data_IF_142977204524
#
_entry.id   IF_142977204524
#
_cell.length_a   1.000
_cell.length_b   1.000
_cell.length_c   1.000
_cell.angle_alpha   90.00
_cell.angle_beta   90.00
_cell.angle_gamma   90.00
#
_symmetry.space_group_name_H-M   'P 1'
#
loop_
_entity.id
_entity.type
_entity.pdbx_description
1 polymer ?
#
# COMPACT_ATOMS: atom_id res chain seq x y z
N UNK A 1 -6.93 -5.47 -21.05
CA UNK A 1 -6.31 -6.46 -20.24
C UNK A 1 -6.68 -7.94 -20.81
N UNK A 2 -6.20 -8.22 -21.70
CA UNK A 2 -6.30 -9.50 -22.07
C UNK A 2 -7.83 -10.43 -21.51
N UNK A 3 -8.83 -9.97 -21.27
CA UNK A 3 -9.77 -10.40 -20.78
C UNK A 3 -9.95 -10.77 -19.57
N UNK A 4 -9.15 -10.25 -18.88
CA UNK A 4 -9.20 -9.68 -17.12
C UNK A 4 -9.72 -9.29 -16.51
N UNK A 5 -10.29 -9.05 -15.86
CA UNK A 5 -11.00 -7.81 -15.18
C UNK A 5 -9.71 -7.70 -13.66
N UNK A 6 -9.92 -6.46 -12.98
CA UNK A 6 -9.35 -6.35 -12.18
C UNK A 6 -9.76 -6.72 -11.12
N UNK A 7 -8.67 -6.97 -10.05
CA UNK A 7 -8.60 -7.68 -8.78
C UNK A 7 -9.40 -7.22 -7.74
N UNK A 8 -9.07 -5.90 -7.60
CA UNK A 8 -9.90 -4.49 -7.35
C UNK A 8 -10.40 -3.48 -7.55
N UNK A 9 -11.50 -2.20 -7.17
CA UNK A 9 -12.08 -1.30 -7.37
C UNK A 9 -12.13 -0.48 -6.75
N UNK A 10 -11.54 0.92 -6.56
CA UNK A 10 -11.97 2.34 -5.32
C UNK A 10 -12.94 2.98 -6.11
N UNK A 11 -13.92 3.23 -5.55
CA UNK A 11 -14.99 4.61 -5.75
C UNK A 11 -15.59 5.55 -4.75
N UNK A 12 -16.04 6.57 -4.81
CA UNK A 12 -16.67 7.57 -4.18
C UNK A 12 -17.45 6.77 -3.67
N UNK A 13 -18.62 6.32 -4.06
CA UNK A 13 -19.69 5.58 -3.90
C UNK A 13 -20.60 5.90 -4.85
N UNK A 14 -20.61 6.57 -6.05
CA UNK A 14 -21.19 6.84 -7.02
C UNK A 14 -22.36 5.38 -7.18
N UNK A 15 -23.41 6.05 -7.80
CA UNK A 15 -24.71 4.69 -7.80
C UNK A 15 -24.60 3.84 -9.35
N UNK A 16 -24.34 5.00 -10.69
CA UNK A 16 -23.96 4.31 -11.64
C UNK A 16 -23.11 3.85 -12.04
N UNK A 17 -21.41 4.13 -11.19
CA UNK A 17 -20.10 3.69 -11.27
C UNK A 17 -20.51 2.10 -10.52
N UNK A 18 -21.30 2.11 -9.88
CA UNK A 18 -21.66 1.08 -8.65
C UNK A 18 -22.04 -0.07 -9.53
N UNK A 19 -23.27 -0.17 -10.36
CA UNK A 19 -24.07 -0.97 -11.31
C UNK A 19 -23.07 -0.90 -12.46
N UNK A 20 -22.23 -0.51 -13.01
CA UNK A 20 -21.29 -0.62 -14.35
C UNK A 20 -20.74 -1.48 -13.60
N UNK A 21 -19.48 -1.49 -12.58
CA UNK A 21 -18.89 -2.19 -11.90
C UNK A 21 -19.17 -3.41 -11.74
N UNK A 22 -19.91 -3.86 -11.02
CA UNK A 22 -20.85 -4.99 -10.79
C UNK A 22 -21.21 -5.93 -11.72
N UNK A 23 -21.60 -5.00 -13.17
CA UNK A 23 -21.99 -5.92 -14.84
C UNK A 23 -20.55 -5.87 -15.43
N UNK A 24 -19.61 -5.20 -15.50
CA UNK A 24 -18.45 -5.04 -16.00
C UNK A 24 -17.12 -6.41 -15.18
N UNK A 25 -17.42 -6.21 -14.42
CA UNK A 25 -16.25 -6.52 -13.47
C UNK A 25 -17.15 -7.11 -11.95
N UNK A 26 -17.78 -8.17 -12.96
CA UNK A 26 -18.18 -9.25 -11.32
C UNK A 26 -17.49 -9.66 -10.46
N UNK A 27 -16.66 -10.03 -11.06
CA UNK A 27 -15.36 -10.65 -9.85
C UNK A 27 -14.30 -9.63 -9.19
N UNK A 28 -14.66 -8.40 -8.90
CA UNK A 28 -13.71 -7.68 -8.65
C UNK A 28 -14.45 -7.51 -6.86
N UNK A 29 -13.32 -7.15 -6.00
CA UNK A 29 -13.34 -6.47 -5.25
C UNK A 29 -13.63 -5.36 -4.96
N UNK A 30 -15.24 -4.72 -4.61
CA UNK A 30 -15.61 -3.07 -4.89
C UNK A 30 -15.35 -2.44 -3.31
N UNK A 31 -14.51 -1.19 -3.44
CA UNK A 31 -14.16 -0.71 -1.54
C UNK A 31 -15.04 0.63 -2.41
N UNK A 32 -14.99 1.68 -1.09
CA UNK A 32 -15.61 2.82 -1.03
C UNK A 32 -14.54 3.71 -0.66
N UNK A 33 -14.09 4.90 -1.16
CA UNK A 33 -13.19 5.59 -0.78
C UNK A 33 -13.49 5.91 0.63
N UNK A 34 -12.56 5.99 1.54
CA UNK A 34 -12.39 5.91 2.88
C UNK A 34 -12.61 7.67 3.23
N UNK A 35 -11.80 8.18 2.18
CA UNK A 35 -12.07 9.97 2.66
C UNK A 35 -13.45 10.81 2.27
N UNK A 36 -13.93 10.17 1.33
CA UNK A 36 -15.28 10.33 0.61
C UNK A 36 -16.30 10.07 1.71
N UNK A 37 -16.29 8.84 2.42
CA UNK A 37 -17.18 8.37 3.44
C UNK A 37 -17.02 8.95 4.60
N UNK A 38 -15.39 9.33 4.89
CA UNK A 38 -15.51 10.27 6.32
C UNK A 38 -15.84 12.08 6.08
N UNK A 39 -15.78 12.18 4.83
CA UNK A 39 -16.15 13.65 4.82
C UNK A 39 -17.93 13.37 4.70
N UNK A 40 -18.66 12.79 3.64
CA UNK A 40 -20.14 12.91 4.22
C UNK A 40 -20.41 12.41 5.45
N UNK A 41 -19.86 11.63 6.33
CA UNK A 41 -20.45 11.45 7.73
C UNK A 41 -20.22 12.44 8.34
N UNK A 42 -19.28 13.60 8.10
CA UNK A 42 -19.39 14.88 9.17
C UNK A 42 -20.63 15.58 8.69
N UNK A 43 -21.70 15.77 7.31
CA UNK A 43 -22.95 16.49 7.40
C UNK A 43 -23.51 15.22 7.63
N UNK A 44 -23.56 14.12 7.58
CA UNK A 44 -24.61 13.35 7.93
C UNK A 44 -24.98 12.81 9.48
N UNK A 45 -23.71 12.79 10.15
CA UNK A 45 -23.96 12.75 11.75
C UNK A 45 -24.09 14.16 12.09
N UNK A 46 -23.18 14.72 11.57
CA UNK A 46 -23.01 16.41 12.47
C UNK A 46 -22.48 15.89 13.65
N UNK A 47 -21.57 14.83 14.55
CA UNK A 47 -21.20 14.79 15.34
C UNK A 47 -19.92 14.94 15.31
N UNK A 48 -18.84 15.83 15.75
CA UNK A 48 -17.49 15.77 15.57
C UNK A 48 -17.02 14.80 16.11
N UNK A 49 -17.33 14.75 17.50
CA UNK A 49 -16.35 13.15 18.04
C UNK A 49 -16.84 12.22 18.11
N UNK A 50 -18.23 12.03 17.14
CA UNK A 50 -18.26 10.25 16.58
C UNK A 50 -17.32 10.07 15.62
N UNK A 51 -16.39 11.01 14.70
CA UNK A 51 -15.35 10.61 13.50
C UNK A 51 -14.28 9.92 14.06
N UNK A 52 -13.68 10.65 15.79
CA UNK A 52 -12.91 9.37 15.82
C UNK A 52 -13.03 7.88 15.82
N UNK A 53 -14.42 7.84 16.43
CA UNK A 53 -14.86 6.60 16.93
C UNK A 53 -15.12 5.48 14.98
N UNK A 54 -15.62 6.32 14.25
CA UNK A 54 -15.75 5.96 13.00
C UNK A 54 -14.56 6.03 12.23
N UNK A 55 -14.04 6.76 12.39
CA UNK A 55 -12.24 6.31 11.87
C UNK A 55 -11.80 5.16 12.25
N UNK A 56 -11.50 4.81 13.58
CA UNK A 56 -11.53 3.74 14.65
C UNK A 56 -12.30 2.40 13.53
N UNK A 57 -13.19 2.46 13.29
CA UNK A 57 -13.90 0.99 12.83
C UNK A 57 -13.76 1.16 11.27
N UNK A 58 -13.52 2.30 10.40
CA UNK A 58 -12.99 2.15 9.11
C UNK A 58 -11.89 1.81 8.77
N UNK A 59 -10.85 2.14 9.56
CA UNK A 59 -9.48 2.18 9.09
C UNK A 59 -8.45 0.89 10.12
N UNK A 60 -8.95 0.68 11.17
CA UNK A 60 -8.44 0.09 12.17
C UNK A 60 -8.05 -1.47 11.68
N UNK A 61 -7.06 -1.67 12.31
CA UNK A 61 -6.74 -3.40 11.58
C UNK A 61 -6.95 -4.15 13.14
N UNK A 62 -7.69 -4.70 12.81
CA UNK A 62 -8.84 -5.81 14.02
C UNK A 62 -9.55 -6.45 13.22
N UNK A 63 -9.90 -7.75 14.07
CA UNK A 63 -10.88 -8.68 13.82
C UNK A 63 -12.36 -8.08 13.65
N UNK A 64 -13.37 -8.77 12.77
CA UNK A 64 -14.53 -8.36 13.04
C UNK A 64 -15.42 -8.30 14.61
N UNK A 65 -15.34 -9.49 15.60
CA UNK A 65 -15.51 -9.06 15.97
C UNK A 65 -15.42 -7.81 17.16
N UNK A 66 -14.21 -7.49 17.18
CA UNK A 66 -13.79 -6.12 18.01
C UNK A 66 -14.26 -4.72 16.85
N UNK A 67 -14.59 -5.17 15.74
CA UNK A 67 -15.37 -4.15 14.73
C UNK A 67 -16.72 -3.86 15.09
N UNK A 68 -17.69 -5.01 15.27
CA UNK A 68 -19.10 -5.09 16.05
C UNK A 68 -19.30 -4.65 17.15
N UNK A 69 -17.91 -4.72 18.12
CA UNK A 69 -18.24 -3.79 19.19
C UNK A 69 -17.92 -2.34 19.37
N UNK A 70 -16.80 -2.53 18.34
CA UNK A 70 -17.27 -0.74 18.69
C UNK A 70 -17.86 0.06 17.78
N UNK A 71 -18.18 -0.65 16.78
CA UNK A 71 -19.45 -0.10 16.18
C UNK A 71 -21.18 0.27 17.04
N UNK A 72 -20.84 -0.91 17.36
CA UNK A 72 -22.03 -1.15 18.42
C UNK A 72 -22.38 0.05 19.85
N UNK A 73 -20.89 -0.11 20.11
CA UNK A 73 -20.75 1.16 21.11
C UNK A 73 -20.53 2.80 20.63
N UNK A 74 -20.07 2.91 19.46
CA UNK A 74 -20.13 4.19 18.83
C UNK A 74 -21.91 4.57 18.27
N UNK A 75 -22.62 3.83 18.26
CA UNK A 75 -24.13 3.62 17.38
C UNK A 75 -24.69 3.97 18.84
N UNK A 76 -24.40 3.25 19.99
CA UNK A 76 -24.81 3.97 21.22
C UNK A 76 -24.32 5.36 21.98
N UNK A 77 -23.65 5.05 21.98
CA UNK A 77 -22.65 6.56 22.74
C UNK A 77 -23.34 7.71 22.39
N UNK A 78 -23.95 8.03 21.15
CA UNK A 78 -23.61 8.97 19.72
C UNK A 78 -25.61 8.80 19.51
N UNK A 79 -26.15 7.71 20.43
CA UNK A 79 -27.31 7.69 20.26
C UNK A 79 -27.97 7.88 18.54
N UNK A 80 -27.54 6.65 17.48
CA UNK A 80 -27.56 6.78 16.33
C UNK A 80 -28.31 5.48 15.65
N UNK A 81 -29.22 4.90 16.34
CA UNK A 81 -29.72 4.13 15.85
C UNK A 81 -30.69 4.23 14.90
N UNK A 82 -31.74 5.43 14.78
CA UNK A 82 -32.69 5.53 13.89
C UNK A 82 -32.08 6.35 12.83
N UNK A 83 -30.73 6.50 13.22
CA UNK A 83 -29.52 7.34 11.43
C UNK A 83 -29.92 6.79 10.30
N UNK A 84 -30.62 6.92 9.20
CA UNK A 84 -30.77 6.02 8.20
C UNK A 84 -29.36 5.86 6.93
N UNK A 85 -28.70 6.89 7.75
CA UNK A 85 -27.23 7.39 6.64
C UNK A 85 -26.46 6.10 7.77
N UNK A 86 -26.45 5.93 9.06
CA UNK A 86 -25.36 4.68 9.64
C UNK A 86 -26.01 3.90 9.53
N UNK A 87 -27.13 3.48 9.08
CA UNK A 87 -28.01 1.91 9.08
C UNK A 87 -27.51 1.60 7.53
N UNK A 88 -27.57 2.55 6.77
CA UNK A 88 -26.99 2.40 5.13
C UNK A 88 -25.23 1.88 5.35
N UNK A 89 -24.83 2.64 5.94
CA UNK A 89 -23.20 2.41 6.07
C UNK A 89 -22.82 0.75 6.85
N UNK A 90 -23.72 0.20 8.04
CA UNK A 90 -23.55 -1.11 8.92
C UNK A 90 -24.03 -2.11 7.43
N UNK A 91 -24.83 -1.67 6.52
CA UNK A 91 -24.88 -2.65 5.33
C UNK A 91 -24.34 -2.65 4.23
N UNK A 92 -23.44 -1.91 4.52
CA UNK A 92 -22.28 -1.56 3.37
C UNK A 92 -20.84 -2.11 4.02
N UNK A 93 -20.68 -1.78 4.93
CA UNK A 93 -19.49 -2.19 5.55
C UNK A 93 -18.51 -3.30 5.04
N UNK A 94 -19.02 -4.24 4.01
CA UNK A 94 -17.78 -4.90 3.13
C UNK A 94 -17.28 -4.34 2.57
N UNK A 95 -17.89 -3.19 2.13
CA UNK A 95 -17.59 -2.33 0.87
C UNK A 95 -16.27 -1.13 1.51
N UNK A 96 -16.42 -0.82 2.96
CA UNK A 96 -15.63 0.33 3.42
C UNK A 96 -14.90 -0.06 4.73
N UNK A 97 -15.02 -0.93 5.45
CA UNK A 97 -14.81 -1.35 7.06
C UNK A 97 -13.28 -2.30 6.49
N UNK A 98 -12.39 -1.55 7.50
CA UNK A 98 -11.29 -2.50 6.82
C UNK A 98 -11.11 -4.15 7.16
N UNK A 99 -11.61 -4.73 8.68
CA UNK A 99 -11.82 -5.81 9.29
C UNK A 99 -12.57 -6.63 8.07
N UNK A 100 -13.67 -6.51 7.75
CA UNK A 100 -14.57 -6.77 6.66
C UNK A 100 -13.78 -7.20 4.72
N UNK A 101 -13.18 -5.93 4.55
CA UNK A 101 -12.26 -6.24 3.59
C UNK A 101 -10.89 -6.70 2.84
N UNK A 102 -10.42 -7.22 4.73
CA UNK A 102 -8.90 -7.74 4.58
C UNK A 102 -9.31 -8.95 3.52
N UNK A 103 -8.28 -9.90 3.43
CA UNK A 103 -8.03 -10.71 2.49
C UNK A 103 -8.27 -10.41 0.82
N UNK A 104 -9.08 -9.38 0.64
CA UNK A 104 -8.60 -8.40 -0.97
C UNK A 104 -7.55 -7.75 -1.44
N UNK A 105 -6.64 -8.17 -2.27
CA UNK A 105 -5.71 -7.30 -2.75
C UNK A 105 -5.94 -5.69 -3.14
N UNK A 106 -5.72 -4.81 -1.80
CA UNK A 106 -5.92 -3.32 -2.38
C UNK A 106 -4.78 -2.51 -2.33
N UNK A 107 -3.43 -3.01 -1.93
CA UNK A 107 -1.81 -2.32 -1.69
C UNK A 107 -1.79 -1.48 -0.52
N UNK A 108 -2.97 -1.91 0.30
CA UNK A 108 -2.81 -0.40 1.46
C UNK A 108 -3.34 0.85 1.08
N UNK A 109 -4.02 0.90 -0.87
CA UNK A 109 -5.02 2.09 -0.87
C UNK A 109 -6.06 1.71 -0.46
N UNK A 110 -6.71 3.00 0.93
CA UNK A 110 -7.73 3.12 0.94
C UNK A 110 -8.69 4.01 0.25
N UNK A 111 -8.22 5.12 -0.40
CA UNK A 111 -8.64 6.57 -1.00
C UNK A 111 -8.31 6.53 -2.43
N UNK A 112 -9.34 7.63 -3.19
CA UNK A 112 -9.00 7.62 -4.72
C UNK A 112 -7.62 8.84 -4.50
N UNK A 113 -7.41 9.40 -3.70
CA UNK A 113 -5.80 10.53 -3.41
C UNK A 113 -4.91 10.17 -4.83
N UNK A 114 -4.76 8.96 -4.96
CA UNK A 114 -3.63 9.25 -6.08
C UNK A 114 -3.83 9.51 -7.19
N UNK A 115 -5.46 9.08 -7.66
CA UNK A 115 -6.42 10.02 -9.19
C UNK A 115 -6.49 11.04 -8.83
N UNK A 116 -6.57 11.76 -7.26
CA UNK A 116 -6.71 13.24 -7.51
C UNK A 116 -5.56 13.88 -7.01
N UNK A 117 -4.61 13.29 -7.04
CA UNK A 117 -3.16 13.63 -7.03
C UNK A 117 -2.92 13.95 -8.56
N UNK A 118 -2.99 13.00 -9.12
CA UNK A 118 -2.83 12.76 -10.60
C UNK A 118 -3.37 14.20 -11.26
N UNK A 119 -5.02 14.08 -11.46
CA UNK A 119 -5.66 14.98 -11.35
C UNK A 119 -5.07 16.49 -11.44
N UNK A 120 -4.75 16.68 -9.79
CA UNK A 120 -4.21 17.95 -9.62
C UNK A 120 -2.62 18.03 -10.19
N UNK A 121 -1.73 17.48 -10.93
CA UNK A 121 -0.52 17.77 -11.53
C UNK A 121 -1.18 17.60 -12.68
N UNK A 122 -1.82 17.63 -13.27
CA UNK A 122 -2.30 17.68 -15.13
C UNK A 122 -3.00 18.68 -14.62
N UNK A 123 -4.02 19.32 -13.87
CA UNK A 123 -4.93 20.41 -14.16
C UNK A 123 -3.46 21.65 -13.85
N UNK A 124 -2.31 21.47 -13.02
CA UNK A 124 -1.29 22.45 -13.49
C UNK A 124 -0.60 22.87 -14.93
N UNK A 125 -0.77 22.04 -16.12
CA UNK A 125 -0.54 21.75 -16.95
C UNK A 125 -1.49 22.65 -17.98
N UNK A 126 -2.86 22.37 -17.54
CA UNK A 126 -4.46 22.67 -18.65
C UNK A 126 -4.86 23.55 -17.45
N UNK A 127 -5.00 24.67 -18.57
CA UNK A 127 -5.95 25.24 -18.20
C UNK A 127 -7.20 25.50 -19.05
N UNK A 128 -8.68 25.99 -18.68
CA UNK A 128 -9.92 26.05 -19.37
C UNK A 128 -9.55 26.73 -20.98
N UNK A 129 -8.64 27.55 -21.15
CA UNK A 129 -8.37 28.04 -22.76
C UNK A 129 -7.63 27.77 -23.54
N UNK A 130 -7.11 26.26 -23.11
CA UNK A 130 -6.27 25.47 -23.61
C UNK A 130 -6.15 25.19 -25.18
N UNK A 131 -6.63 24.90 -26.36
CA UNK A 131 -6.22 24.39 -27.25
C UNK A 131 -5.93 23.30 -27.13
N UNK A 132 -6.66 21.86 -28.11
CA UNK A 132 -6.37 20.61 -28.57
C UNK A 132 -5.04 20.51 -28.54
N UNK A 133 -4.56 21.25 -29.51
CA UNK A 133 -2.81 21.11 -29.80
C UNK A 133 -1.94 21.29 -28.78
N UNK A 134 -1.96 22.13 -28.28
CA UNK A 134 -1.44 23.01 -26.96
C UNK A 134 -1.67 21.61 -25.66
N UNK A 135 -3.17 21.11 -25.74
CA UNK A 135 -3.01 20.05 -25.02
C UNK A 135 -2.24 18.58 -24.83
N UNK A 136 -2.35 18.52 -26.05
CA UNK A 136 -1.92 17.33 -26.90
C UNK A 136 -0.19 17.45 -26.08
N UNK A 137 0.48 18.49 -26.59
CA UNK A 137 2.11 18.78 -26.00
C UNK A 137 1.77 18.94 -24.56
N UNK A 138 1.06 19.46 -24.04
CA UNK A 138 1.13 19.56 -22.57
C UNK A 138 1.18 18.60 -22.01
N UNK A 139 0.38 17.37 -22.00
CA UNK A 139 0.08 16.03 -21.56
C UNK A 139 1.27 15.07 -22.00
N UNK A 140 1.87 15.69 -22.70
CA UNK A 140 3.26 14.19 -23.13
C UNK A 140 4.54 15.02 -22.32
N UNK A 141 4.12 16.23 -21.95
CA UNK A 141 5.19 16.91 -21.04
C UNK A 141 5.08 16.22 -19.84
N UNK A 142 4.21 16.10 -19.33
CA UNK A 142 3.33 15.89 -18.13
C UNK A 142 3.61 14.18 -17.69
N UNK A 143 3.49 13.33 -19.13
CA UNK A 143 3.98 11.93 -19.09
C UNK A 143 5.00 11.79 -18.86
N UNK A 144 6.29 12.22 -19.72
CA UNK A 144 7.35 13.00 -19.29
C UNK A 144 8.02 12.79 -18.02
N UNK A 145 7.28 14.09 -17.85
CA UNK A 145 7.97 14.46 -15.95
C UNK A 145 7.65 12.83 -15.32
N UNK A 146 6.47 12.01 -15.56
CA UNK A 146 6.02 11.06 -14.59
C UNK A 146 7.08 9.90 -14.75
N UNK A 147 7.68 10.07 -16.46
CA UNK A 147 8.25 8.28 -16.85
C UNK A 147 9.80 8.94 -16.81
N UNK A 148 9.95 10.13 -16.50
CA UNK A 148 11.44 10.86 -15.86
C UNK A 148 11.87 10.07 -13.95
N UNK A 149 10.85 10.36 -13.31
CA UNK A 149 10.55 10.39 -11.96
C UNK A 149 10.51 8.67 -11.51
N UNK A 150 9.68 8.22 -12.59
CA UNK A 150 10.05 6.56 -12.35
C UNK A 150 11.26 6.15 -12.45
N UNK A 151 11.90 6.26 -13.61
CA UNK A 151 13.11 6.40 -13.88
C UNK A 151 14.60 6.85 -12.73
N UNK A 152 13.81 7.17 -12.32
CA UNK A 152 15.21 8.16 -10.92
C UNK A 152 14.70 7.33 -9.83
N UNK A 153 13.44 6.59 -9.88
CA UNK A 153 13.07 5.93 -8.22
C UNK A 153 13.69 4.32 -8.81
N UNK A 154 13.26 3.80 -9.99
CA UNK A 154 13.91 2.81 -10.41
C UNK A 154 15.58 2.84 -9.96
N UNK A 155 16.28 4.14 -10.57
CA UNK A 155 17.83 3.97 -10.13
C UNK A 155 17.83 3.47 -8.36
N UNK A 156 17.37 4.70 -7.74
CA UNK A 156 17.40 4.80 -6.47
C UNK A 156 16.90 3.26 -5.42
N UNK A 157 16.30 2.60 -6.26
CA UNK A 157 15.99 1.36 -5.82
C UNK A 157 17.26 0.04 -6.26
N UNK A 158 17.91 0.35 -7.15
CA UNK A 158 18.68 -0.57 -7.68
C UNK A 158 20.28 -0.34 -7.42
N UNK A 159 20.43 0.74 -7.25
CA UNK A 159 21.89 1.64 -7.10
C UNK A 159 22.43 2.15 -5.53
N UNK A 160 21.37 2.84 -4.76
CA UNK A 160 21.57 2.80 -3.27
C UNK A 160 21.41 1.73 -2.43
N UNK A 161 22.55 1.33 -2.06
CA UNK A 161 22.47 0.68 -0.68
C UNK A 161 21.69 1.27 0.65
N UNK A 162 20.66 0.91 1.01
CA UNK A 162 20.24 1.03 2.37
C UNK A 162 21.04 0.85 3.64
N UNK A 163 21.12 1.96 4.35
CA UNK A 163 21.65 1.71 5.39
C UNK A 163 20.81 0.78 5.98
N UNK A 164 20.96 -0.54 6.86
CA UNK A 164 20.40 -0.91 7.79
C UNK A 164 20.18 -0.90 8.96
N UNK A 165 19.18 -0.43 9.82
CA UNK A 165 18.75 0.25 10.85
C UNK A 165 18.32 -0.84 11.95
N UNK A 166 17.84 -2.66 11.48
CA UNK A 166 17.68 -3.35 12.55
C UNK A 166 18.81 -3.49 12.87
N UNK A 167 18.59 -4.97 14.40
CA UNK A 167 19.19 -5.94 14.88
C UNK A 167 19.30 -6.89 13.77
N UNK A 168 17.99 -6.99 12.91
CA UNK A 168 18.20 -8.25 12.22
C UNK A 168 18.54 -7.98 10.87
N UNK A 169 19.95 -7.82 10.87
CA UNK A 169 20.49 -7.32 9.70
C UNK A 169 20.44 -8.75 8.21
N UNK A 170 20.73 -9.53 8.47
CA UNK A 170 20.26 -10.89 7.28
C UNK A 170 18.79 -10.54 6.59
N UNK A 171 18.07 -10.62 7.32
CA UNK A 171 16.68 -10.56 6.50
C UNK A 171 16.57 -8.83 5.86
N UNK A 172 16.74 -8.07 7.01
CA UNK A 172 17.04 -6.82 6.16
C UNK A 172 17.85 -6.68 5.11
N UNK A 173 18.88 -7.19 5.17
CA UNK A 173 19.57 -6.82 3.83
C UNK A 173 18.77 -7.92 2.59
N UNK A 174 18.00 -9.07 3.01
CA UNK A 174 17.30 -10.03 2.15
C UNK A 174 16.07 -9.11 1.89
N UNK A 175 15.61 -8.72 2.30
CA UNK A 175 14.13 -7.41 1.93
C UNK A 175 14.64 -6.34 0.57
N UNK A 176 16.18 -5.64 1.51
CA UNK A 176 16.57 -5.04 0.46
C UNK A 176 17.18 -4.87 -1.09
N UNK A 177 17.43 -6.56 -0.92
CA UNK A 177 18.18 -6.73 -2.55
C UNK A 177 16.83 -6.54 -3.22
N UNK A 178 15.89 -7.74 -2.73
CA UNK A 178 14.37 -7.97 -3.64
C UNK A 178 13.66 -6.47 -3.91
N UNK A 179 13.24 -5.92 -2.35
CA UNK A 179 12.03 -4.89 -2.67
C UNK A 179 12.59 -3.35 -3.27
N UNK A 180 11.62 -2.75 -4.20
CA UNK A 180 11.79 -1.00 -4.85
C UNK A 180 12.03 -0.32 -2.94
N UNK A 181 12.78 0.41 -3.06
CA UNK A 181 13.37 1.42 -2.44
C UNK A 181 11.94 1.91 -1.17
N UNK A 182 11.10 2.02 -1.94
CA UNK A 182 9.80 2.55 -0.65
C UNK A 182 9.07 1.56 -0.13
N UNK A 183 9.44 0.47 -1.06
CA UNK A 183 8.53 -0.90 -0.32
C UNK A 183 9.48 -1.50 0.95
N UNK A 184 10.91 -1.05 0.76
CA UNK A 184 11.79 -1.78 1.66
C UNK A 184 12.02 -0.73 2.98
N UNK A 185 11.59 0.48 3.03
CA UNK A 185 11.34 1.31 4.21
C UNK A 185 10.10 0.94 5.10
N UNK A 186 8.78 0.87 3.72
CA UNK A 186 8.12 0.05 4.67
C UNK A 186 7.90 -1.39 5.09
N UNK A 187 8.69 -2.51 4.43
CA UNK A 187 9.24 -3.65 5.25
C UNK A 187 9.88 -3.49 5.99
N UNK A 188 10.77 -2.57 6.57
CA UNK A 188 11.53 -2.49 7.92
C UNK A 188 11.29 -2.09 8.60
N UNK A 189 9.45 -1.05 8.67
CA UNK A 189 9.02 -0.31 9.60
C UNK A 189 8.15 -1.71 10.07
N UNK A 190 7.68 -2.80 9.56
CA UNK A 190 7.00 -4.12 9.94
C UNK A 190 8.39 -4.67 10.72
N UNK A 191 9.41 -4.95 10.36
CA UNK A 191 10.44 -5.97 11.40
C UNK A 191 10.51 -5.54 12.40
N UNK A 192 10.74 -3.73 12.41
CA UNK A 192 10.55 -3.44 13.40
C UNK A 192 9.39 -3.31 14.61
N UNK A 193 8.52 -4.02 14.25
CA UNK A 193 7.45 -4.08 15.09
C UNK A 193 6.68 -5.40 14.96
N UNK A 194 7.28 -6.62 14.32
CA UNK A 194 7.71 -7.71 14.81
C UNK A 194 8.20 -8.25 15.52
N UNK A 195 9.61 -7.20 16.07
CA UNK A 195 10.12 -8.34 17.79
C UNK A 195 9.11 -7.33 19.19
N UNK A 196 8.38 -6.87 18.70
CA UNK A 196 7.49 -6.58 19.79
C UNK A 196 6.65 -7.85 20.08
N UNK A 197 6.44 -8.45 19.37
CA UNK A 197 5.60 -9.88 19.12
C UNK A 197 6.14 -11.20 19.44
N UNK A 198 5.39 -11.82 20.82
CA UNK A 198 6.22 -13.36 21.22
C UNK A 198 5.67 -14.50 20.28
N UNK A 199 6.37 -15.48 20.18
CA UNK A 199 5.31 -16.99 19.75
C UNK A 199 5.37 -17.46 21.11
N UNK A 200 3.68 -17.58 21.50
CA UNK A 200 3.31 -18.09 22.67
C UNK A 200 2.61 -19.75 22.72
N UNK A 201 2.63 -20.48 21.69
CA UNK A 201 2.44 -21.93 21.44
C UNK A 201 2.45 -22.05 20.13
N UNK A 202 3.08 -23.77 19.44
CA UNK A 202 2.67 -23.92 18.31
C UNK A 202 2.14 -24.81 18.37
N UNK A 203 1.27 -25.69 17.21
CA UNK A 203 0.40 -27.33 16.85
C UNK A 203 1.19 -27.72 15.25
N UNK A 204 1.63 -28.55 15.60
CA UNK A 204 2.12 -29.35 14.28
C UNK A 204 1.11 -30.52 13.82
N UNK A 205 1.25 -29.75 12.48
CA UNK A 205 0.47 -29.94 10.85
C UNK A 205 1.19 -31.17 10.18
N UNK A 206 0.35 -32.37 9.72
CA UNK A 206 1.36 -33.19 8.92
C UNK A 206 2.41 -32.27 7.77
N UNK A 207 2.58 -31.07 7.01
CA UNK A 207 3.47 -30.55 6.77
C UNK A 207 3.96 -29.27 6.77
N UNK A 208 4.11 -29.04 8.15
CA UNK A 208 4.66 -28.15 8.92
C UNK A 208 3.90 -27.46 10.37
N UNK A 209 3.88 -25.99 10.73
CA UNK A 209 3.36 -25.59 12.16
C UNK A 209 2.33 -24.49 11.59
N UNK A 210 1.47 -24.54 13.10
CA UNK A 210 0.60 -23.45 13.28
C UNK A 210 1.39 -22.63 14.59
N UNK A 211 1.90 -21.86 14.70
CA UNK A 211 1.74 -20.58 15.26
C UNK A 211 1.02 -19.46 15.84
N UNK A 212 1.04 -19.50 17.36
CA UNK A 212 0.39 -18.63 17.76
C UNK A 212 1.09 -17.18 18.25
N UNK A 213 0.77 -16.28 17.77
CA UNK A 213 1.60 -15.20 17.88
C UNK A 213 1.07 -14.01 19.00
N UNK A 214 1.69 -13.22 19.42
CA UNK A 214 1.00 -11.96 20.70
C UNK A 214 1.48 -11.17 21.07
N UNK A 215 1.43 -10.29 21.15
CA UNK A 215 2.18 -8.82 21.65
C UNK A 215 2.88 -8.87 23.13
N UNK A 216 3.74 -8.41 23.03
CA UNK A 216 4.60 -8.33 24.05
C UNK A 216 3.55 -7.18 24.95
N UNK A 217 3.22 -7.55 26.44
CA UNK A 217 2.24 -6.57 27.04
C UNK A 217 1.20 -6.21 26.43
N UNK A 218 0.58 -7.09 25.29
CA UNK A 218 -0.70 -6.80 24.55
C UNK A 218 -2.02 -6.61 25.29
N UNK A 219 -3.51 -6.67 24.73
CA UNK A 219 -4.28 -6.35 25.45
C UNK A 219 -5.18 -8.07 25.02
N UNK A 220 -4.21 -9.43 25.11
CA UNK A 220 -4.95 -10.47 24.78
C UNK A 220 -5.07 -10.79 23.54
N UNK A 221 -5.15 -9.78 22.28
CA UNK A 221 -5.06 -10.09 21.03
C UNK A 221 -4.02 -11.45 20.63
N UNK A 222 -4.69 -12.25 19.79
CA UNK A 222 -4.07 -13.67 19.25
C UNK A 222 -4.04 -13.62 17.93
N UNK A 223 -2.90 -14.35 17.15
CA UNK A 223 -3.25 -13.73 15.97
C UNK A 223 -2.17 -15.41 15.63
N UNK A 224 -2.33 -16.21 14.32
CA UNK A 224 -2.03 -17.69 13.83
C UNK A 224 -1.74 -17.35 12.72
N UNK A 225 -0.29 -18.29 12.66
CA UNK A 225 0.51 -18.45 11.48
C UNK A 225 0.59 -19.17 11.29
N UNK A 226 0.47 -20.18 9.68
CA UNK A 226 0.54 -21.10 9.43
C UNK A 226 2.16 -20.82 8.43
N UNK A 227 2.93 -21.58 8.69
CA UNK A 227 3.78 -22.35 8.41
C UNK A 227 4.36 -23.61 7.35
N UNK A 228 4.34 -23.61 6.41
CA UNK A 228 4.53 -25.14 5.57
C UNK A 228 6.08 -24.91 4.78
N UNK A 229 6.37 -26.36 5.75
CA UNK A 229 8.34 -26.51 5.43
C UNK A 229 8.36 -26.92 3.60
N UNK A 230 7.60 -28.08 3.12
CA UNK A 230 7.28 -27.68 1.27
C UNK A 230 6.43 -27.90 0.73
N UNK A 231 6.28 -27.13 -0.14
CA UNK A 231 6.92 -25.96 -0.18
C UNK A 231 6.48 -24.89 0.72
N UNK A 232 7.88 -24.09 0.96
CA UNK A 232 7.71 -22.78 2.08
C UNK A 232 7.03 -21.90 1.62
N UNK A 233 6.19 -21.96 2.36
CA UNK A 233 4.29 -21.24 2.61
C UNK A 233 4.43 -20.42 4.09
N UNK A 234 3.68 -19.04 4.20
CA UNK A 234 3.27 -18.88 5.43
C UNK A 234 1.86 -18.24 4.82
N UNK A 235 0.85 -18.20 6.01
CA UNK A 235 -0.26 -17.79 6.08
C UNK A 235 -0.42 -17.30 7.36
N UNK A 236 -1.06 -16.00 7.15
CA UNK A 236 -1.61 -15.57 8.63
C UNK A 236 -3.04 -14.77 8.51
N UNK A 237 -3.65 -15.24 9.88
CA UNK A 237 -4.87 -14.84 9.97
C UNK A 237 -5.33 -13.42 10.24
N UNK A 238 -4.21 -12.56 9.76
CA UNK A 238 -4.61 -10.91 10.15
C UNK A 238 -4.88 -10.53 8.68
N UNK A 239 -4.38 -11.47 7.52
CA UNK A 239 -4.40 -11.42 5.83
C UNK A 239 -4.06 -10.48 5.03
N UNK A 240 -2.79 -9.78 6.01
CA UNK A 240 -2.57 -8.33 5.67
C UNK A 240 -1.74 -8.81 4.29
N UNK A 241 -0.70 -10.11 4.17
CA UNK A 241 -0.01 -10.40 2.69
C UNK A 241 -1.03 -10.53 1.61
N UNK A 242 -2.67 -10.80 1.49
CA UNK A 242 -3.16 -10.92 0.60
C UNK A 242 -3.79 -9.67 0.66
N UNK A 243 -3.62 -8.82 1.71
CA UNK A 243 -4.48 -7.36 1.02
C UNK A 243 -3.91 -6.26 1.61
N UNK A 244 -2.00 -6.39 1.77
CA UNK A 244 -1.44 -5.64 0.64
C UNK A 244 -0.25 -5.83 0.01
N UNK A 245 0.04 -7.19 0.21
CA UNK A 245 1.57 -8.42 -1.05
C UNK A 245 3.01 -7.80 -0.05
N UNK A 246 2.72 -7.41 1.65
CA UNK A 246 3.90 -7.35 2.21
C UNK A 246 3.66 -8.39 3.28
N UNK A 247 4.51 -8.85 3.49
CA UNK A 247 4.51 -10.00 4.84
C UNK A 247 4.46 -8.86 6.34
N UNK A 248 3.08 -9.68 7.37
CA UNK A 248 3.19 -8.68 8.04
C UNK A 248 4.15 -8.88 9.31
N UNK A 249 3.86 -8.35 10.47
CA UNK A 249 4.78 -8.41 11.58
C UNK A 249 4.40 -9.78 11.89
N UNK A 250 3.49 -10.39 12.25
CA UNK A 250 3.22 -11.80 12.57
C UNK A 250 4.04 -13.13 11.51
N UNK A 251 3.61 -12.77 10.36
CA UNK A 251 5.01 -13.45 9.41
C UNK A 251 6.15 -13.09 10.25
N UNK A 252 6.83 -11.85 10.02
CA UNK A 252 8.29 -11.72 10.21
C UNK A 252 8.52 -12.04 12.09
N UNK A 253 7.98 -12.04 12.80
CA UNK A 253 8.13 -12.54 14.19
C UNK A 253 8.16 -14.02 13.88
N UNK A 254 7.29 -14.66 13.39
CA UNK A 254 7.42 -16.65 13.18
C UNK A 254 8.81 -16.57 12.52
N UNK A 255 8.77 -15.86 11.59
CA UNK A 255 10.67 -16.09 10.44
C UNK A 255 11.39 -15.84 11.66
N UNK A 256 11.93 -15.27 12.43
CA UNK A 256 12.61 -14.97 13.28
C UNK A 256 12.62 -16.18 14.61
N UNK A 257 11.53 -16.25 15.04
CA UNK A 257 11.31 -17.29 15.95
C UNK A 257 12.34 -18.66 15.04
N UNK A 258 11.95 -18.97 13.95
CA UNK A 258 12.12 -19.86 12.91
C UNK A 258 14.23 -20.01 12.56
N UNK A 259 14.72 -18.49 12.79
CA UNK A 259 15.56 -18.32 12.62
C UNK A 259 16.17 -18.36 10.53
N UNK A 260 14.95 -17.72 9.99
CA UNK A 260 15.50 -17.28 8.80
C UNK A 260 16.42 -16.22 8.55
N UNK A 261 17.21 -16.71 7.77
CA UNK A 261 18.17 -15.47 7.23
C UNK A 261 17.84 -14.66 6.25
N UNK A 262 17.17 -15.44 5.23
CA UNK A 262 16.34 -14.73 3.91
C UNK A 262 14.99 -14.45 3.83
N UNK A 263 14.53 -13.63 2.84
CA UNK A 263 13.17 -13.18 2.86
C UNK A 263 13.22 -14.50 1.59
N UNK A 264 12.08 -16.01 2.02
CA UNK A 264 11.47 -16.30 0.75
C UNK A 264 10.56 -15.75 -0.09
N UNK A 265 10.45 -16.29 -1.04
CA UNK A 265 9.98 -15.89 -2.80
C UNK A 265 8.67 -15.72 -2.15
N UNK A 266 7.92 -16.96 -1.48
CA UNK A 266 6.48 -16.00 -1.45
C UNK A 266 6.17 -15.36 -0.79
N UNK A 267 7.02 -14.46 0.03
CA UNK A 267 6.82 -13.62 0.76
C UNK A 267 7.21 -11.77 -0.01
N UNK A 268 7.60 -11.74 -1.54
CA UNK A 268 8.24 -11.32 -2.60
C UNK A 268 7.05 -11.58 -3.46
N UNK A 269 6.44 -10.39 -3.52
CA UNK A 269 5.30 -10.04 -4.93
C UNK A 269 6.19 -9.71 -5.73
N UNK A 270 6.13 -9.70 -7.02
CA UNK A 270 6.40 -9.52 -8.19
C UNK A 270 6.42 -7.64 -8.46
N UNK A 271 5.47 -6.99 -7.87
CA UNK A 271 4.79 -6.15 -8.16
C UNK A 271 5.32 -5.20 -7.22
N UNK A 272 6.04 -5.23 -6.16
CA UNK A 272 6.88 -5.06 -5.49
C UNK A 272 8.05 -4.91 -5.33
N UNK A 273 8.82 -5.58 -5.72
CA UNK A 273 10.54 -6.18 -6.50
C UNK A 273 10.53 -5.22 -7.03
N UNK A 274 12.24 -4.87 -7.01
CA UNK A 274 13.11 -4.00 -8.19
C UNK A 274 12.83 -4.44 -9.79
N UNK A 275 12.49 -6.33 -9.55
CA UNK A 275 12.40 -6.79 -11.12
C UNK A 275 10.98 -6.96 -11.96
N UNK A 276 10.31 -6.53 -10.68
CA UNK A 276 9.13 -6.07 -11.55
C UNK A 276 8.47 -5.78 -12.71
N UNK A 277 9.89 -5.27 -13.92
CA UNK A 277 9.63 -4.51 -14.96
C UNK A 277 10.27 -5.99 -15.82
N UNK A 278 11.30 -6.99 -15.53
CA UNK A 278 11.91 -7.86 -15.91
C UNK A 278 10.67 -8.73 -16.97
N UNK A 279 10.06 -9.08 -16.35
CA UNK A 279 8.85 -9.97 -17.07
C UNK A 279 8.23 -8.84 -18.35
N UNK A 280 8.39 -7.42 -18.04
CA UNK A 280 7.32 -7.14 -19.05
C UNK A 280 8.12 -6.51 -20.41
N UNK A 281 9.82 -6.38 -19.74
CA UNK A 281 11.11 -6.31 -21.49
C UNK A 281 10.92 -7.07 -22.25
N UNK A 282 10.48 -8.27 -21.82
CA UNK A 282 10.43 -9.76 -22.90
C UNK A 282 9.26 -9.72 -23.20
N UNK A 283 8.22 -9.15 -23.21
CA UNK A 283 6.79 -8.69 -23.90
C UNK A 283 6.66 -8.10 -24.96
N UNK A 284 7.32 -6.73 -24.84
CA UNK A 284 7.22 -5.36 -25.22
C UNK A 284 8.54 -5.09 -26.54
N UNK A 285 9.53 -5.78 -26.25
CA UNK A 285 10.80 -5.85 -26.90
C UNK A 285 11.04 -4.59 -28.13
N UNK A 286 9.74 -4.19 -29.11
CA UNK A 286 9.91 -3.57 -30.52
C UNK A 286 8.92 -2.29 -29.80
N UNK A 287 8.64 -2.03 -28.44
CA UNK A 287 7.66 -0.59 -28.24
C UNK A 287 9.00 0.31 -27.69
N UNK A 288 8.67 1.59 -28.55
CA UNK A 288 9.62 2.58 -28.27
C UNK A 288 9.63 3.79 -27.18
N UNK A 289 8.51 2.56 -26.33
CA UNK A 289 8.46 3.36 -24.57
C UNK A 289 9.40 3.15 -23.68
N UNK A 290 10.80 2.28 -24.07
CA UNK A 290 11.61 2.30 -23.71
C UNK A 290 12.97 3.08 -23.84
N UNK A 291 13.15 3.86 -23.62
CA UNK A 291 14.75 4.69 -23.18
C UNK A 291 15.28 3.62 -22.37
N UNK A 292 16.39 3.17 -22.72
CA UNK A 292 16.85 2.39 -21.29
C UNK A 292 17.50 3.28 -20.22
N UNK A 293 16.43 3.00 -19.34
CA UNK A 293 16.28 3.38 -17.87
C UNK A 293 18.01 3.95 -17.34
N UNK A 294 18.58 3.12 -17.62
CA UNK A 294 19.60 3.38 -16.83
C UNK A 294 20.93 4.20 -17.50
N UNK A 295 21.45 4.03 -18.84
CA UNK A 295 21.83 5.90 -19.31
C UNK A 295 21.07 6.55 -18.97
N UNK A 296 19.38 6.84 -18.94
CA UNK A 296 19.00 7.85 -18.31
C UNK A 296 18.83 8.43 -17.09
N UNK A 297 18.80 7.15 -16.32
CA UNK A 297 18.97 8.13 -14.76
C UNK A 297 19.76 7.81 -14.64
N UNK A 298 21.69 7.39 -15.20
CA UNK A 298 22.43 7.95 -14.97
C UNK A 298 23.03 9.18 -15.37
N UNK A 299 22.62 9.67 -16.55
CA UNK A 299 22.31 11.43 -16.95
C UNK A 299 22.13 11.70 -15.98
N UNK A 300 20.65 12.20 -15.56
CA UNK A 300 19.88 12.45 -14.42
C UNK A 300 20.29 12.75 -13.25
N UNK A 301 21.27 11.36 -12.94
CA UNK A 301 21.28 11.70 -11.11
C UNK A 301 22.63 12.31 -11.42
N UNK A 302 23.81 12.73 -12.46
CA UNK A 302 24.95 13.40 -12.62
C UNK A 302 24.53 14.88 -12.69
N UNK A 303 23.27 15.05 -13.55
CA UNK A 303 22.76 15.97 -13.66
C UNK A 303 22.32 16.90 -12.46
N UNK A 304 21.49 16.22 -11.90
CA UNK A 304 21.07 16.64 -10.24
C UNK A 304 22.28 16.73 -9.27
N UNK A 305 23.34 16.05 -9.45
CA UNK A 305 24.56 16.55 -8.63
C UNK A 305 25.12 17.23 -9.29
N UNK A 306 24.75 18.06 -10.23
CA UNK A 306 25.56 19.16 -10.79
C UNK A 306 24.55 20.47 -10.65
N UNK A 307 23.74 20.26 -10.68
CA UNK A 307 22.57 21.01 -9.96
C UNK A 307 23.15 21.69 -8.29
N UNK A 308 22.82 20.69 -7.68
CA UNK A 308 23.66 21.00 -6.10
C UNK A 308 24.26 21.51 -6.16
N UNK A 309 25.73 21.31 -6.93
CA UNK A 309 26.96 21.60 -6.72
C UNK A 309 26.72 23.03 -6.67
N UNK A 310 26.26 23.49 -8.28
CA UNK A 310 25.93 25.36 -8.84
C UNK A 310 25.27 25.66 -7.77
N UNK A 311 24.08 25.07 -6.88
CA UNK A 311 23.15 26.24 -5.95
C UNK A 311 24.58 26.60 -4.73
N UNK A 312 25.08 25.14 -4.39
CA UNK A 312 26.08 24.98 -3.23
C UNK A 312 27.57 26.57 -3.52
N UNK A 313 28.07 26.25 -4.65
CA UNK A 313 28.89 27.73 -5.25
C UNK A 313 28.09 29.13 -5.49
N UNK A 314 27.17 28.72 -5.66
CA UNK A 314 26.42 30.45 -5.31
C UNK A 314 26.16 30.60 -4.28
N UNK A 315 25.54 30.31 -3.20
CA UNK A 315 25.83 30.41 -2.14
C UNK A 315 26.99 30.64 -1.34
N UNK A 316 27.73 30.13 -1.68
CA UNK A 316 29.10 30.48 -0.94
C UNK A 316 30.04 31.78 -1.57
N UNK A 317 29.35 32.24 -2.58
CA UNK A 317 29.79 33.41 -3.43
C UNK A 317 28.87 34.96 -2.72
N UNK A 318 28.19 34.40 -1.73
CA UNK A 318 27.10 35.98 -1.21
C UNK A 318 27.90 35.73 0.01
N UNK A 319 28.49 34.62 0.89
CA UNK A 319 29.55 34.93 1.91
C UNK A 319 30.38 35.71 2.25
N UNK A 320 30.76 36.03 1.16
CA UNK A 320 32.01 36.40 0.07
C UNK A 320 32.12 38.01 0.23
N UNK A 321 30.71 38.51 -0.23
CA UNK A 321 30.28 40.14 0.20
C UNK A 321 29.98 40.82 1.14
#
# INVERSE_FOLDING_TARGET
MNGKHPLSVITDGDLAMRNAIRRVFPTSHHRLCAWHLLRNASSNIGIPECMSHLKRCMLGDMEVEKFENLWSEMVEKFRLQDNNWVKDMYEKRKMWATAHIRGSFFAGIRTTSRCEALHSHIGQFLHSRINMTDFVQQFHRCLTFFRFREIEADFQSNYGEPVLQTSMRSIEKSAAKQFTKEIFLLFRSILKNAVLLRITGSVELSMGYIFNVSKYCGDGSEWYVTFCEEPIDFKCSCLRMESLGLPCDHILATMLYLDFDQLPECLVLPRWSKYAKDSIRDTYASGSLYWDAQPAARFSAIVQMCKVAAELVFNDLEEYN
#
